data_IF_726866717921
#
_entry.id   IF_726866717921
#
_cell.length_a   1.000
_cell.length_b   1.000
_cell.length_c   1.000
_cell.angle_alpha   90.00
_cell.angle_beta   90.00
_cell.angle_gamma   90.00
#
_symmetry.space_group_name_H-M   'P 1'
#
loop_
_entity.id
_entity.type
_entity.pdbx_description
1 polymer ?
#
# COMPACT_ATOMS: atom_id res chain seq x y z
N UNK A 1 -1.56 -12.15 21.75
CA UNK A 1 -0.27 -10.93 21.38
C UNK A 1 0.88 -11.58 21.76
N UNK A 2 1.66 -11.87 20.63
CA UNK A 2 3.15 -12.89 20.19
C UNK A 2 3.87 -11.51 21.48
N UNK A 3 5.21 -12.67 22.48
CA UNK A 3 5.53 -11.37 23.01
C UNK A 3 7.28 -11.66 23.27
N UNK A 4 7.48 -12.87 21.82
CA UNK A 4 8.92 -13.16 22.12
C UNK A 4 9.11 -13.08 20.56
N UNK A 5 10.47 -13.16 20.33
CA UNK A 5 11.28 -12.84 19.08
C UNK A 5 10.90 -14.70 18.63
N UNK A 6 11.36 -15.17 19.48
CA UNK A 6 11.01 -16.83 19.06
C UNK A 6 9.70 -17.55 18.90
N UNK A 7 8.86 -16.96 19.71
CA UNK A 7 7.46 -17.11 19.07
C UNK A 7 7.03 -16.45 17.84
N UNK A 8 7.37 -15.33 17.43
CA UNK A 8 7.23 -14.25 16.44
C UNK A 8 7.99 -15.39 15.12
N UNK A 9 9.04 -16.08 14.89
CA UNK A 9 9.86 -16.29 14.35
C UNK A 9 9.33 -17.71 13.98
N UNK A 10 9.06 -18.29 14.98
CA UNK A 10 7.81 -19.57 14.76
C UNK A 10 6.85 -19.56 14.03
N UNK A 11 5.95 -18.48 14.39
CA UNK A 11 4.67 -17.57 13.72
C UNK A 11 5.23 -18.14 12.01
N UNK A 12 6.17 -17.25 11.67
CA UNK A 12 6.66 -16.88 10.28
C UNK A 12 7.12 -17.87 9.40
N UNK A 13 8.03 -18.51 10.30
CA UNK A 13 8.22 -19.84 9.69
C UNK A 13 7.14 -20.78 9.40
N UNK A 14 6.08 -21.06 9.87
CA UNK A 14 4.69 -22.09 10.05
C UNK A 14 4.52 -21.21 8.74
N UNK A 15 4.09 -19.89 8.65
CA UNK A 15 3.23 -19.56 7.59
C UNK A 15 4.01 -19.14 6.36
N UNK A 16 5.32 -19.19 6.41
CA UNK A 16 6.33 -19.05 5.27
C UNK A 16 6.50 -20.98 4.60
N UNK A 17 5.86 -21.71 5.05
CA UNK A 17 5.86 -23.11 4.38
C UNK A 17 4.30 -23.08 4.41
N UNK A 18 3.18 -22.87 5.08
CA UNK A 18 2.13 -22.60 4.46
C UNK A 18 1.99 -22.22 3.12
N UNK A 19 2.30 -21.20 3.12
CA UNK A 19 2.18 -20.23 1.64
C UNK A 19 3.28 -20.17 0.86
N UNK A 20 3.85 -20.85 1.28
CA UNK A 20 4.89 -20.75 0.14
C UNK A 20 6.11 -19.44 -0.56
N UNK A 21 5.58 -18.56 0.99
CA UNK A 21 6.57 -17.49 0.83
C UNK A 21 7.88 -16.99 1.81
N UNK A 22 8.13 -16.05 1.44
CA UNK A 22 9.42 -15.48 2.18
C UNK A 22 9.70 -15.32 3.34
N UNK A 23 10.10 -15.95 4.64
CA UNK A 23 9.72 -15.47 5.74
C UNK A 23 10.65 -14.35 5.77
N UNK A 24 11.97 -13.92 5.47
CA UNK A 24 12.09 -12.11 5.35
C UNK A 24 10.77 -11.05 5.16
N UNK A 25 10.00 -11.27 4.07
CA UNK A 25 9.28 -10.83 3.61
C UNK A 25 8.14 -10.57 4.60
N UNK A 26 7.96 -11.84 4.86
CA UNK A 26 6.48 -12.10 5.89
C UNK A 26 7.00 -11.28 7.29
N UNK A 27 8.26 -11.38 7.55
CA UNK A 27 8.74 -10.60 9.34
C UNK A 27 8.36 -9.08 8.35
N UNK A 28 9.27 -8.40 7.36
CA UNK A 28 8.72 -7.07 7.23
C UNK A 28 7.93 -6.91 7.24
N UNK A 29 6.81 -7.19 6.54
CA UNK A 29 4.81 -7.25 6.55
C UNK A 29 4.25 -7.11 8.09
N UNK A 30 4.80 -8.52 9.12
CA UNK A 30 4.19 -8.07 10.35
C UNK A 30 5.10 -6.83 10.96
N UNK A 31 6.10 -6.27 10.96
CA UNK A 31 6.17 -4.86 10.99
C UNK A 31 5.47 -3.85 10.21
N UNK A 32 4.82 -3.79 9.51
CA UNK A 32 4.26 -3.26 8.72
C UNK A 32 3.05 -3.22 9.40
N UNK A 33 2.58 -4.20 9.44
CA UNK A 33 1.02 -4.28 9.99
C UNK A 33 1.19 -3.17 11.01
N UNK A 34 1.97 -3.20 12.16
CA UNK A 34 2.34 -2.68 13.34
C UNK A 34 2.34 -1.34 13.53
N UNK A 35 2.72 -1.00 12.59
CA UNK A 35 2.97 0.45 11.67
C UNK A 35 1.34 1.16 11.38
N UNK A 36 1.16 0.03 10.37
CA UNK A 36 -0.65 0.58 10.11
C UNK A 36 -1.67 0.56 11.18
N UNK A 37 -1.49 -0.09 12.40
CA UNK A 37 -2.30 -0.55 13.43
C UNK A 37 -1.94 1.00 13.96
N UNK A 38 -0.80 1.50 14.28
CA UNK A 38 -0.50 2.84 14.74
C UNK A 38 -1.36 3.96 14.08
N UNK A 39 -1.22 3.80 12.63
CA UNK A 39 -1.69 4.63 11.72
C UNK A 39 -3.40 4.63 11.95
N UNK A 40 -4.02 3.88 12.38
CA UNK A 40 -5.44 3.51 12.62
C UNK A 40 -5.82 3.96 14.23
N UNK A 41 -4.90 4.56 14.78
CA UNK A 41 -5.43 4.83 16.45
C UNK A 41 -4.62 6.22 16.68
N UNK A 42 -3.96 6.73 15.12
CA UNK A 42 -3.06 8.15 15.41
C UNK A 42 -4.08 9.24 15.14
N UNK A 43 -3.95 10.63 15.08
CA UNK A 43 -4.88 11.71 14.95
C UNK A 43 -5.06 11.87 13.17
N UNK A 44 -3.65 11.22 12.42
CA UNK A 44 -3.80 10.81 11.17
C UNK A 44 -4.41 10.18 10.57
N UNK A 45 -5.37 8.98 10.77
CA UNK A 45 -6.03 8.04 10.66
C UNK A 45 -6.49 8.26 9.29
N UNK A 46 -6.78 9.83 9.32
CA UNK A 46 -8.61 9.86 8.46
C UNK A 46 -7.51 10.69 7.08
N UNK A 47 -6.17 11.05 7.10
CA UNK A 47 -5.27 11.54 6.01
C UNK A 47 -4.64 10.62 5.50
N UNK A 48 -3.93 9.10 6.13
CA UNK A 48 -3.40 8.61 5.36
C UNK A 48 -3.87 7.20 4.72
N UNK A 49 -3.48 7.26 3.78
CA UNK A 49 -4.24 6.52 2.56
C UNK A 49 -3.17 5.60 2.43
N UNK A 50 -3.52 3.90 1.98
CA UNK A 50 -2.67 2.92 2.07
C UNK A 50 -3.27 2.81 0.30
N UNK A 51 -2.17 2.80 -0.14
CA UNK A 51 -1.81 2.30 -1.73
C UNK A 51 -1.01 1.27 -1.84
N UNK A 52 -0.72 0.73 -3.51
CA UNK A 52 0.73 0.04 -3.87
C UNK A 52 0.42 -1.13 -3.40
N UNK A 53 1.46 -1.91 -3.32
CA UNK A 53 1.81 -3.40 -3.18
C UNK A 53 1.44 -3.63 -1.88
N UNK A 54 1.36 -3.06 -0.84
CA UNK A 54 0.63 -3.73 0.40
C UNK A 54 -0.45 -3.51 0.86
N UNK A 55 -1.25 -3.24 -0.08
CA UNK A 55 -3.09 -3.09 -0.48
C UNK A 55 -2.91 -4.09 -1.46
N UNK A 56 -2.45 -4.36 -2.48
CA UNK A 56 -2.85 -5.36 -3.85
C UNK A 56 -2.50 -6.40 -2.47
N UNK A 57 -1.57 -6.94 -2.00
CA UNK A 57 -1.37 -8.29 -1.11
C UNK A 57 -2.57 -8.59 0.07
N UNK A 58 -2.67 -7.18 0.52
CA UNK A 58 -4.08 -7.51 1.10
C UNK A 58 -5.66 -7.61 1.04
N UNK A 59 -5.56 -7.85 -0.72
CA UNK A 59 -6.89 -7.59 -2.08
C UNK A 59 -6.37 -8.81 -1.91
N UNK A 60 -5.29 -9.77 -2.57
CA UNK A 60 -5.46 -10.91 -2.76
C UNK A 60 -4.53 -12.28 -1.97
N UNK A 61 -3.95 -11.09 -0.89
CA UNK A 61 -3.72 -12.71 -0.53
C UNK A 61 -1.70 -12.91 -0.47
N UNK A 62 -0.88 -13.06 0.84
CA UNK A 62 0.33 -13.32 0.93
C UNK A 62 0.74 -14.33 0.05
N UNK A 63 0.02 -15.16 -0.41
CA UNK A 63 0.62 -16.29 -1.37
C UNK A 63 0.69 -15.80 -2.73
N UNK A 64 -0.25 -15.06 -3.31
CA UNK A 64 -0.03 -14.52 -4.13
C UNK A 64 0.48 -13.39 -4.58
N UNK A 65 0.68 -12.12 -3.78
CA UNK A 65 1.50 -11.26 -3.89
C UNK A 65 1.89 -10.64 -2.32
N UNK A 66 3.44 -10.84 -2.76
CA UNK A 66 4.58 -10.26 -1.51
C UNK A 66 5.04 -8.48 -1.61
N UNK A 67 5.35 -7.97 -0.79
CA UNK A 67 5.61 -6.99 -0.93
C UNK A 67 6.47 -6.76 0.07
N UNK A 68 8.02 -5.38 0.05
CA UNK A 68 8.26 -4.93 0.86
C UNK A 68 8.49 -3.88 1.15
N UNK A 69 7.78 -2.63 0.94
CA UNK A 69 7.50 -1.37 0.97
C UNK A 69 6.01 -0.91 1.24
N UNK A 70 5.84 -0.32 2.11
CA UNK A 70 4.89 0.13 2.16
C UNK A 70 4.35 1.80 1.63
N UNK A 71 3.68 1.74 0.44
CA UNK A 71 3.29 2.90 -0.20
C UNK A 71 1.62 3.65 0.58
N UNK A 72 2.30 4.97 0.35
CA UNK A 72 0.58 5.48 0.90
C UNK A 72 0.51 7.08 0.39
N UNK A 73 -0.66 7.31 0.47
CA UNK A 73 -0.56 8.98 0.19
C UNK A 73 -1.10 9.93 1.41
N UNK A 74 -1.21 11.22 1.31
CA UNK A 74 -1.69 11.95 2.63
C UNK A 74 -2.34 12.90 2.09
N UNK A 75 -3.94 12.60 2.19
CA UNK A 75 -4.57 13.52 1.98
C UNK A 75 -4.79 14.89 2.54
N UNK A 76 -4.51 16.19 1.88
CA UNK A 76 -5.18 17.36 2.58
C UNK A 76 -4.10 18.27 3.38
N UNK A 77 -2.91 17.77 2.72
CA UNK A 77 -1.33 18.14 3.34
C UNK A 77 -0.42 18.45 2.08
N UNK A 78 0.71 19.80 2.20
CA UNK A 78 1.83 19.41 1.41
C UNK A 78 2.55 19.10 2.43
N UNK A 79 3.33 17.77 1.07
CA UNK A 79 4.51 17.08 1.98
C UNK A 79 5.68 17.82 1.54
N UNK A 80 6.20 18.39 2.68
CA UNK A 80 7.90 18.38 2.68
C UNK A 80 8.11 17.46 4.05
N UNK A 81 9.43 17.75 3.99
CA UNK A 81 10.40 16.69 5.10
C UNK A 81 10.00 16.86 6.18
N UNK A 82 10.17 18.09 6.78
CA UNK A 82 9.87 18.51 8.03
C UNK A 82 8.24 17.93 8.30
N UNK A 83 7.24 18.44 8.03
CA UNK A 83 5.71 17.81 7.95
C UNK A 83 5.64 16.74 7.88
N UNK A 84 6.62 15.44 7.20
CA UNK A 84 6.54 14.27 7.52
C UNK A 84 7.26 13.44 8.44
N UNK A 85 8.65 14.02 8.60
CA UNK A 85 9.06 13.85 10.05
C UNK A 85 8.03 14.06 11.12
N UNK A 86 7.71 15.14 11.32
CA UNK A 86 6.42 15.33 12.36
C UNK A 86 5.45 14.41 12.43
N UNK A 87 4.72 14.23 11.61
CA UNK A 87 3.63 13.17 11.36
C UNK A 87 3.84 11.17 11.66
N UNK A 88 5.34 11.38 10.88
CA UNK A 88 6.11 10.00 11.20
C UNK A 88 6.28 9.44 13.23
N UNK A 89 6.98 10.84 13.43
CA UNK A 89 6.98 11.15 14.55
C UNK A 89 6.00 10.71 15.80
N UNK A 90 4.80 11.36 15.54
CA UNK A 90 3.63 11.01 15.97
C UNK A 90 3.06 9.78 16.40
N UNK A 91 3.07 9.32 14.82
CA UNK A 91 2.51 7.82 14.07
C UNK A 91 2.79 6.78 15.50
N UNK A 92 4.54 6.78 15.60
CA UNK A 92 5.57 5.81 16.14
C UNK A 92 5.29 5.70 17.74
N UNK A 93 4.70 6.95 18.19
CA UNK A 93 4.84 7.06 19.24
C UNK A 93 3.58 7.08 19.84
N UNK A 94 2.42 6.37 19.38
CA UNK A 94 1.12 5.75 20.07
C UNK A 94 1.23 4.38 20.53
N UNK A 95 1.01 4.53 21.34
CA UNK A 95 1.12 3.56 22.80
C UNK A 95 0.13 1.95 22.25
N UNK A 96 1.01 0.89 21.99
CA UNK A 96 -0.01 -0.32 21.92
C UNK A 96 1.62 -1.36 22.42
N UNK A 97 0.66 -2.46 23.16
CA UNK A 97 1.32 -3.29 24.16
C UNK A 97 2.07 -4.95 22.99
N UNK A 98 2.31 -3.70 21.91
CA UNK A 98 2.87 -5.08 21.03
C UNK A 98 4.08 -5.62 21.36
N UNK A 99 5.15 -4.52 22.19
CA UNK A 99 6.46 -5.00 21.79
C UNK A 99 7.46 -4.17 21.25
N UNK A 100 6.84 -3.83 20.02
CA UNK A 100 7.81 -3.39 18.56
C UNK A 100 7.68 -1.62 18.63
N UNK A 101 9.25 -1.38 18.63
CA UNK A 101 9.93 0.05 18.91
C UNK A 101 9.74 0.41 17.15
N UNK A 102 9.99 1.45 16.86
CA UNK A 102 10.51 2.01 15.53
C UNK A 102 11.44 3.00 16.21
N UNK A 103 12.11 2.94 15.14
CA UNK A 103 13.18 4.18 14.74
C UNK A 103 13.43 4.73 13.51
N UNK A 104 13.71 6.03 13.39
CA UNK A 104 13.48 6.83 12.02
C UNK A 104 14.94 6.62 11.77
N UNK A 105 15.47 6.87 10.80
CA UNK A 105 17.05 6.77 9.88
C UNK A 105 17.01 8.01 9.00
N UNK A 106 16.47 8.02 8.19
CA UNK A 106 16.38 8.76 7.19
C UNK A 106 15.07 9.00 6.79
N UNK A 107 15.07 10.37 5.90
CA UNK A 107 13.66 10.94 5.07
C UNK A 107 14.38 11.94 4.09
N UNK A 108 13.64 11.51 2.98
CA UNK A 108 14.77 11.65 1.32
C UNK A 108 13.08 12.06 0.38
N UNK A 109 13.20 13.07 -0.11
CA UNK A 109 12.44 13.48 -1.15
C UNK A 109 13.15 12.34 -2.29
N UNK A 110 12.18 11.54 -2.72
CA UNK A 110 12.16 10.51 -4.18
C UNK A 110 11.88 11.77 -5.44
N UNK A 111 12.85 11.77 -5.63
CA UNK A 111 12.24 12.40 -7.49
C UNK A 111 12.47 11.37 -8.51
N UNK A 112 11.02 10.97 -8.55
CA UNK A 112 10.54 9.69 -9.60
C UNK A 112 10.60 10.55 -10.54
N UNK A 113 10.14 10.51 -12.21
CA UNK A 113 9.77 10.52 -13.45
C UNK A 113 8.40 11.03 -13.51
N UNK A 114 7.61 11.39 -11.94
CA UNK A 114 6.66 11.69 -11.74
C UNK A 114 6.54 13.09 -11.42
N UNK A 115 5.40 13.40 -12.05
CA UNK A 115 4.84 15.17 -11.62
C UNK A 115 4.57 15.79 -10.40
N UNK A 116 5.18 14.76 -9.12
CA UNK A 116 4.99 15.21 -8.08
C UNK A 116 5.83 14.47 -7.09
N UNK A 117 6.60 14.81 -6.54
CA UNK A 117 7.44 14.72 -5.46
C UNK A 117 7.00 13.50 -4.13
N UNK A 118 7.12 12.48 -4.20
CA UNK A 118 7.48 11.93 -3.19
C UNK A 118 8.25 12.10 -2.17
N UNK A 119 8.21 11.29 -0.90
CA UNK A 119 8.93 11.25 0.21
C UNK A 119 9.16 9.68 0.65
N UNK A 120 10.60 9.11 1.10
CA UNK A 120 10.65 8.09 1.19
C UNK A 120 11.56 8.07 2.56
N UNK A 121 10.68 7.38 3.83
CA UNK A 121 10.95 7.53 4.94
C UNK A 121 11.59 6.51 5.14
N UNK A 122 12.81 6.11 5.65
CA UNK A 122 13.52 4.89 6.13
C UNK A 122 13.42 4.41 7.41
N UNK A 123 13.33 3.20 8.60
CA UNK A 123 13.46 3.04 9.85
C UNK A 123 14.05 1.96 9.97
N UNK A 124 14.05 1.58 11.25
CA UNK A 124 13.92 0.03 11.63
C UNK A 124 13.46 -0.02 12.88
N UNK A 125 12.83 -1.41 12.52
CA UNK A 125 11.50 -1.75 13.43
C UNK A 125 12.62 -2.72 14.79
N UNK A 126 12.55 -2.91 16.19
CA UNK A 126 13.18 -3.85 16.54
C UNK A 126 11.91 -4.11 17.72
N UNK A 127 12.10 -5.59 17.78
CA UNK A 127 11.12 -6.49 18.23
C UNK A 127 11.91 -8.10 19.18
N UNK A 128 11.74 -7.57 20.55
CA UNK A 128 12.97 -8.50 21.29
C UNK A 128 14.00 -8.53 20.78
N UNK A 129 14.89 -8.02 20.42
CA UNK A 129 16.12 -8.07 19.78
C UNK A 129 16.44 -8.28 18.19
N UNK A 130 15.19 -8.48 17.62
CA UNK A 130 15.26 -8.99 16.23
C UNK A 130 14.94 -7.26 15.24
N UNK A 131 16.11 -6.93 14.53
CA UNK A 131 16.03 -5.67 13.53
C UNK A 131 15.58 -5.55 12.42
N UNK A 132 14.46 -5.27 11.88
CA UNK A 132 14.01 -5.27 10.47
C UNK A 132 13.73 -3.80 9.74
N UNK A 133 14.51 -3.75 8.80
CA UNK A 133 13.93 -2.38 8.01
C UNK A 133 12.26 -2.19 7.31
N UNK A 134 12.33 -1.12 7.35
CA UNK A 134 11.20 -0.66 6.75
C UNK A 134 11.57 0.54 6.00
N UNK A 135 10.33 0.63 4.63
CA UNK A 135 10.72 2.08 3.92
C UNK A 135 9.22 1.80 3.86
N UNK A 136 8.80 3.54 3.78
CA UNK A 136 7.37 3.59 3.51
C UNK A 136 7.44 4.87 2.37
N UNK A 137 7.25 4.71 1.51
CA UNK A 137 6.87 6.05 0.85
C UNK A 137 5.85 6.65 0.29
N UNK A 138 5.71 7.91 0.82
CA UNK A 138 4.69 8.93 0.54
C UNK A 138 4.35 10.12 -0.41
N UNK A 139 3.25 9.85 -1.10
CA UNK A 139 2.64 10.54 -2.36
C UNK A 139 2.09 11.75 -1.62
N UNK A 140 1.63 12.62 -2.07
CA UNK A 140 0.54 13.62 -2.65
C UNK A 140 0.29 13.88 -3.56
N UNK A 141 -1.35 14.43 -3.45
CA UNK A 141 -2.04 15.11 -4.69
C UNK A 141 -2.69 13.91 -5.22
N UNK A 142 -2.64 12.38 -4.98
CA UNK A 142 -3.14 11.56 -5.91
C UNK A 142 -4.71 11.76 -5.90
N UNK A 143 -4.82 11.81 -7.53
CA UNK A 143 -6.61 11.67 -7.63
C UNK A 143 -7.15 10.32 -7.34
N UNK A 144 -8.28 10.37 -6.47
CA UNK A 144 -8.47 9.06 -5.95
C UNK A 144 -10.11 9.07 -6.46
N UNK A 145 -10.58 8.26 -7.61
CA UNK A 145 -11.37 8.40 -8.00
C UNK A 145 -12.76 7.43 -7.72
N UNK A 146 -13.93 7.07 -7.68
CA UNK A 146 -14.60 8.28 -7.03
C UNK A 146 -13.56 8.85 -5.91
N UNK A 147 -13.93 7.90 -4.74
CA UNK A 147 -12.77 8.58 -3.63
C UNK A 147 -12.19 7.28 -2.86
N UNK A 148 -11.36 7.63 -2.07
CA UNK A 148 -10.90 6.39 -0.69
C UNK A 148 -11.64 5.25 -0.65
N UNK A 149 -11.95 4.49 0.16
CA UNK A 149 -12.57 3.85 0.85
C UNK A 149 -12.30 3.26 2.54
N UNK A 150 -13.15 2.58 3.18
CA UNK A 150 -12.16 1.90 4.48
C UNK A 150 -12.07 0.22 3.96
N UNK A 151 -10.69 0.19 4.44
CA UNK A 151 -10.71 -1.24 4.31
C UNK A 151 -9.99 -1.68 5.87
N UNK A 152 -10.78 -3.34 5.69
CA UNK A 152 -10.87 -3.63 6.88
C UNK A 152 -9.80 -4.74 6.94
N UNK A 153 -8.49 -4.31 6.90
CA UNK A 153 -6.86 -4.86 6.78
C UNK A 153 -7.02 -5.90 7.53
N UNK A 154 -6.97 -7.15 7.36
CA UNK A 154 -7.41 -8.43 8.21
C UNK A 154 -5.18 -8.68 8.34
N UNK A 155 -4.69 -8.84 9.67
CA UNK A 155 -3.43 -9.16 10.68
C UNK A 155 -3.32 -10.60 9.61
N UNK A 156 -1.71 -10.71 9.76
CA UNK A 156 -1.14 -12.06 9.15
C UNK A 156 -1.34 -12.92 9.90
N UNK A 157 -1.07 -12.39 11.52
CA UNK A 157 -0.71 -13.61 12.60
C UNK A 157 -1.58 -13.35 13.34
N UNK A 158 -2.64 -12.55 13.23
CA UNK A 158 -4.27 -12.38 14.62
C UNK A 158 -5.23 -12.62 13.88
N UNK A 159 -6.40 -13.26 14.38
CA UNK A 159 -7.70 -13.71 14.06
C UNK A 159 -8.39 -12.09 14.57
N UNK A 160 -8.10 -10.91 13.94
CA UNK A 160 -8.52 -9.89 13.83
C UNK A 160 -8.13 -8.74 12.50
N UNK A 161 -8.98 -7.50 12.47
CA UNK A 161 -8.58 -6.78 11.20
C UNK A 161 -8.73 -5.25 11.99
N UNK A 162 -7.62 -4.38 11.17
CA UNK A 162 -7.64 -2.64 11.56
C UNK A 162 -8.28 -1.66 10.15
N UNK A 163 -9.14 -0.97 10.78
CA UNK A 163 -10.16 -0.09 9.55
C UNK A 163 -8.77 1.14 9.53
N UNK A 164 -8.70 0.86 8.34
CA UNK A 164 -7.65 2.05 7.59
C UNK A 164 -8.19 2.54 6.07
N UNK A 165 -8.08 3.86 5.95
CA UNK A 165 -8.18 4.23 4.48
C UNK A 165 -7.17 3.69 3.16
N UNK A 166 -7.52 3.21 1.92
CA UNK A 166 -6.71 3.00 0.92
C UNK A 166 -7.93 3.11 -0.14
N UNK A 167 -6.55 2.61 -1.15
CA UNK A 167 -7.59 3.33 -2.24
C UNK A 167 -8.71 1.97 -2.82
N UNK A 168 -9.17 2.56 -3.78
CA UNK A 168 -10.46 1.82 -4.00
C UNK A 168 -9.45 0.81 -5.05
N UNK A 169 -10.23 -0.31 -6.04
CA UNK A 169 -10.11 -1.26 -6.91
C UNK A 169 -10.07 -0.61 -8.31
N UNK A 170 -10.64 0.64 -8.34
CA UNK A 170 -10.55 0.83 -10.19
C UNK A 170 -9.48 2.45 -9.83
N UNK A 171 -9.00 2.85 -8.86
CA UNK A 171 -7.89 3.70 -8.81
C UNK A 171 -6.31 3.14 -8.26
N UNK A 172 -6.66 1.67 -7.96
CA UNK A 172 -5.31 0.80 -7.59
C UNK A 172 -4.93 0.11 -9.17
N UNK A 173 -6.17 -0.43 -9.90
CA UNK A 173 -6.41 -0.81 -11.32
C UNK A 173 -5.72 0.57 -12.44
N UNK A 174 -6.19 1.80 -12.35
CA UNK A 174 -5.67 2.92 -12.88
C UNK A 174 -4.15 3.44 -12.89
N UNK A 175 -3.97 3.22 -11.47
CA UNK A 175 -2.51 3.76 -11.53
C UNK A 175 -1.49 2.56 -11.97
N UNK A 176 -1.69 1.65 -12.08
CA UNK A 176 -0.95 0.44 -12.96
C UNK A 176 -0.76 0.47 -13.95
N UNK A 177 -1.94 0.58 -14.87
CA UNK A 177 -2.16 0.78 -16.09
C UNK A 177 -1.23 2.33 -16.68
N UNK A 178 -1.46 3.01 -15.82
CA UNK A 178 -0.90 4.43 -15.92
C UNK A 178 0.62 4.09 -16.01
N UNK A 179 0.88 3.44 -15.42
CA UNK A 179 2.57 2.55 -14.89
C UNK A 179 2.92 2.06 -16.18
N UNK A 180 1.87 1.24 -16.46
CA UNK A 180 2.42 0.94 -17.73
C UNK A 180 2.57 1.16 -18.71
N UNK A 181 1.41 1.82 -19.54
CA UNK A 181 1.32 2.49 -20.15
C UNK A 181 2.45 3.95 -20.69
N UNK A 182 2.92 4.33 -19.33
CA UNK A 182 4.13 5.64 -19.66
C UNK A 182 5.27 5.18 -19.80
N UNK A 183 5.49 3.66 -19.10
CA UNK A 183 6.90 3.17 -19.16
C UNK A 183 7.25 2.34 -20.39
N UNK A 184 6.25 1.90 -21.16
CA UNK A 184 5.76 1.47 -22.50
C UNK A 184 6.98 0.22 -22.60
N UNK A 185 7.90 -0.09 -23.62
CA UNK A 185 8.56 -0.82 -23.95
C UNK A 185 9.99 -0.94 -22.56
N UNK A 186 10.73 0.21 -21.86
CA UNK A 186 10.81 0.32 -21.06
C UNK A 186 10.56 -0.45 -19.18
N UNK A 187 9.37 -0.70 -19.94
CA UNK A 187 8.50 -1.01 -18.05
C UNK A 187 9.39 -2.21 -17.72
N UNK A 188 10.12 -2.47 -17.08
CA UNK A 188 10.85 -4.09 -16.30
C UNK A 188 10.07 -3.96 -15.14
N UNK A 189 8.88 -3.58 -14.65
CA UNK A 189 7.68 -4.01 -13.78
C UNK A 189 6.76 -4.99 -13.80
N UNK A 190 7.18 -6.43 -14.17
CA UNK A 190 6.25 -7.10 -14.46
C UNK A 190 5.46 -7.20 -13.46
N UNK A 191 5.48 -7.23 -12.30
CA UNK A 191 4.64 -6.85 -11.42
C UNK A 191 3.02 -6.46 -11.56
N UNK A 192 3.59 -5.14 -11.72
CA UNK A 192 2.20 -4.41 -12.22
C UNK A 192 1.15 -4.92 -13.47
N UNK A 193 1.40 -6.07 -14.50
CA UNK A 193 0.98 -6.52 -14.93
C UNK A 193 0.38 -7.68 -14.09
N UNK A 194 1.12 -7.98 -13.54
CA UNK A 194 0.76 -9.38 -12.77
C UNK A 194 -0.30 -9.16 -11.90
N UNK A 195 -0.49 -8.10 -11.12
CA UNK A 195 -1.13 -7.41 -9.96
C UNK A 195 -2.63 -6.87 -11.09
N UNK A 196 -2.51 -6.63 -12.17
CA UNK A 196 -3.25 -5.83 -12.57
C UNK A 196 -4.48 -7.29 -13.07
N UNK A 197 -3.60 -8.66 -13.48
CA UNK A 197 -4.10 -10.09 -13.89
C UNK A 197 -4.83 -10.63 -12.66
N UNK A 198 -4.39 -10.56 -11.63
CA UNK A 198 -5.10 -11.26 -10.24
C UNK A 198 -5.88 -10.78 -9.90
N UNK A 199 -6.38 -9.12 -10.11
CA UNK A 199 -7.22 -8.29 -9.32
C UNK A 199 -8.09 -8.64 -10.09
N UNK A 200 -8.18 -8.87 -11.31
CA UNK A 200 -9.78 -9.05 -12.71
C UNK A 200 -10.14 -10.32 -12.03
N UNK A 201 -9.42 -11.58 -11.80
CA UNK A 201 -9.72 -12.64 -11.56
C UNK A 201 -10.79 -12.82 -10.66
N UNK A 202 -10.47 -12.11 -9.48
CA UNK A 202 -10.93 -12.27 -8.52
C UNK A 202 -12.12 -11.22 -7.93
N UNK A 203 -11.40 -10.01 -8.65
CA UNK A 203 -12.82 -9.51 -8.73
C UNK A 203 -13.76 -8.69 -9.47
N UNK A 204 -13.59 -9.60 -10.67
CA UNK A 204 -14.05 -9.31 -11.88
C UNK A 204 -14.51 -8.36 -12.64
N UNK A 205 -13.70 -7.40 -12.37
CA UNK A 205 -13.91 -5.73 -12.74
C UNK A 205 -13.38 -5.78 -14.26
N UNK A 206 -14.15 -6.07 -15.34
CA UNK A 206 -14.61 -6.07 -16.97
C UNK A 206 -14.11 -4.01 -17.14
N UNK A 207 -12.97 -3.96 -17.38
CA UNK A 207 -11.91 -2.92 -17.55
C UNK A 207 -12.95 -2.45 -18.91
N UNK A 208 -13.09 -3.48 -19.86
CA UNK A 208 -13.61 -3.06 -20.97
C UNK A 208 -14.84 -1.87 -21.12
N UNK A 209 -15.47 -2.30 -20.12
CA UNK A 209 -16.90 -1.69 -19.36
C UNK A 209 -16.59 -0.17 -18.98
N UNK A 210 -15.45 0.19 -18.62
CA UNK A 210 -15.03 1.82 -18.12
C UNK A 210 -14.26 2.39 -18.91
N UNK A 211 -14.05 2.29 -20.37
CA UNK A 211 -13.64 3.08 -21.90
C UNK A 211 -14.79 3.23 -22.62
N UNK A 212 -15.29 4.64 -23.19
CA UNK A 212 -16.06 4.69 -23.97
C UNK A 212 -15.30 4.29 -25.23
N UNK A 213 -16.18 3.05 -26.21
CA UNK A 213 -15.09 2.40 -26.98
C UNK A 213 -15.59 3.63 -28.25
N UNK A 214 -14.60 4.07 -29.28
CA UNK A 214 -14.28 4.94 -30.07
C UNK A 214 -15.36 4.78 -31.24
N UNK A 215 -15.84 3.66 -31.04
CA UNK A 215 -17.70 3.72 -31.75
C UNK A 215 -18.42 4.25 -31.58
N UNK A 216 -18.67 4.31 -30.14
CA UNK A 216 -19.67 5.14 -29.04
C UNK A 216 -19.45 6.66 -29.15
N UNK A 217 -18.18 7.27 -29.86
CA UNK A 217 -18.46 8.56 -29.47
C UNK A 217 -18.72 8.97 -31.10
N UNK A 218 -18.76 8.06 -31.95
CA UNK A 218 -19.46 8.32 -33.59
C UNK A 218 -20.96 8.15 -33.74
N UNK A 219 -21.65 7.45 -32.67
CA UNK A 219 -22.61 7.45 -32.41
C UNK A 219 -23.47 8.91 -31.83
N UNK A 220 -22.59 9.96 -31.48
CA UNK A 220 -23.82 11.10 -30.76
C UNK A 220 -23.45 12.07 -32.09
N UNK A 221 -23.43 11.89 -32.95
CA UNK A 221 -23.01 13.11 -34.10
C UNK A 221 -24.22 12.64 -35.38
N UNK A 222 -25.21 12.09 -35.04
CA UNK A 222 -26.52 12.51 -35.75
C UNK A 222 -27.35 13.47 -35.80
N UNK A 223 -27.08 14.81 -36.99
CA UNK A 223 -27.69 15.91 -37.11
C UNK A 223 -29.26 15.47 -37.15
N UNK A 224 -30.25 16.31 -36.14
CA UNK A 224 -31.59 15.82 -36.37
C UNK A 224 -32.11 16.98 -37.64
N UNK A 225 -32.36 16.07 -38.53
CA UNK A 225 -32.69 16.71 -39.96
C UNK A 225 -33.98 17.38 -39.62
N UNK A 226 -34.27 18.39 -39.77
CA UNK A 226 -35.28 19.17 -39.72
C UNK A 226 -37.30 18.55 -40.65
#
# INVERSE_FOLDING_TARGET
MIKTARQLKDLIRNLSREKSADAQILMRNYMMERFLERISLSEYRDKFILKGGMLVAAMVGLDARSTMDLDATIKGANVNVEDIENLISSIVTVPIDDGVKFQLKSISEIMDEAEYPGIRVSMSTTFDGVVTPLKIDISTGDAITPREVRYSFKLMLEDRSIDIWAYNLETVLAEKLETIITRTTTNTRMRDFYDIYILEQLHGTCLLYTSPSPRDRSLSRMPSSA
#
